data_IF_563957501001
#
_entry.id   IF_563957501001
#
_cell.length_a   1.000
_cell.length_b   1.000
_cell.length_c   1.000
_cell.angle_alpha   90.00
_cell.angle_beta   90.00
_cell.angle_gamma   90.00
#
_symmetry.space_group_name_H-M   'P 1'
#
loop_
_entity.id
_entity.type
_entity.pdbx_description
1 polymer ?
#
# COMPACT_ATOMS: atom_id res chain seq x y z
N UNK A 1 1.48 -18.18 -16.89
CA UNK A 1 0.92 -17.10 -16.90
C UNK A 1 1.08 -15.91 -16.20
N UNK A 2 1.39 -15.91 -14.79
CA UNK A 2 1.74 -15.35 -13.98
C UNK A 2 3.39 -14.40 -14.75
N UNK A 3 4.07 -14.96 -15.24
CA UNK A 3 4.84 -14.16 -15.96
C UNK A 3 4.50 -13.19 -17.10
N UNK A 4 3.91 -13.67 -17.48
CA UNK A 4 3.51 -12.76 -18.76
C UNK A 4 2.33 -11.55 -17.98
N UNK A 5 1.78 -11.54 -17.27
CA UNK A 5 0.80 -10.55 -16.56
C UNK A 5 1.83 -9.68 -16.37
N UNK A 6 2.83 -9.87 -15.07
CA UNK A 6 3.64 -9.05 -14.45
C UNK A 6 4.34 -8.15 -15.88
N UNK A 7 5.33 -8.80 -16.19
CA UNK A 7 5.60 -7.96 -18.10
C UNK A 7 4.78 -6.91 -18.81
N UNK A 8 3.42 -7.07 -18.84
CA UNK A 8 2.79 -6.17 -19.38
C UNK A 8 2.33 -5.56 -18.16
N UNK A 9 2.22 -5.21 -16.60
CA UNK A 9 1.46 -4.57 -15.68
C UNK A 9 2.87 -4.23 -15.45
N UNK A 10 4.01 -3.89 -15.47
CA UNK A 10 5.57 -3.60 -14.91
C UNK A 10 5.13 -1.81 -14.76
N UNK A 11 5.22 -1.47 -13.91
CA UNK A 11 5.11 0.11 -13.48
C UNK A 11 5.87 0.38 -13.06
N UNK A 12 6.72 1.94 -13.50
CA UNK A 12 7.71 2.38 -13.43
C UNK A 12 8.13 3.00 -11.68
N UNK A 13 7.17 3.57 -10.83
CA UNK A 13 7.28 3.93 -9.73
C UNK A 13 6.91 3.09 -8.34
N UNK A 14 6.76 1.64 -8.94
CA UNK A 14 6.13 0.74 -7.60
C UNK A 14 5.25 1.08 -6.50
N UNK A 15 4.08 2.30 -7.13
CA UNK A 15 2.62 2.78 -6.72
C UNK A 15 2.91 3.95 -5.60
N UNK A 16 3.93 4.46 -6.05
CA UNK A 16 4.20 5.57 -5.06
C UNK A 16 3.34 7.14 -5.37
N UNK A 17 2.92 6.86 -6.67
CA UNK A 17 1.79 7.87 -7.02
C UNK A 17 0.83 7.45 -6.36
N UNK A 18 0.54 6.42 -6.75
CA UNK A 18 -0.63 6.34 -5.73
C UNK A 18 -1.00 6.44 -4.75
N UNK A 19 0.00 5.90 -4.09
CA UNK A 19 0.14 6.33 -2.36
C UNK A 19 0.16 7.66 -2.01
N UNK A 20 0.53 8.63 -3.17
CA UNK A 20 0.02 10.24 -2.53
C UNK A 20 -0.91 10.43 -3.14
N UNK A 21 -1.71 9.64 -4.24
CA UNK A 21 -3.36 10.34 -4.32
C UNK A 21 -4.20 9.64 -3.52
N UNK A 22 -4.13 8.42 -2.75
CA UNK A 22 -5.02 7.70 -1.73
C UNK A 22 -4.74 8.81 -0.38
N UNK A 23 -3.68 9.24 -0.04
CA UNK A 23 -3.33 10.35 1.13
C UNK A 23 -4.45 11.67 0.73
N UNK A 24 -4.88 12.11 -0.39
CA UNK A 24 -5.53 13.50 -0.75
C UNK A 24 -6.98 12.95 -0.79
N UNK A 25 -7.37 11.72 -0.44
CA UNK A 25 -8.86 11.43 -0.45
C UNK A 25 -9.46 11.47 1.06
N UNK A 26 -10.60 11.49 1.15
CA UNK A 26 -11.15 11.51 2.23
C UNK A 26 -11.95 9.86 2.63
N UNK A 27 -10.65 9.51 3.36
CA UNK A 27 -10.93 7.88 4.24
C UNK A 27 -10.28 7.66 4.98
N UNK A 28 -10.78 6.61 5.71
CA UNK A 28 -10.39 6.94 7.26
C UNK A 28 -9.07 5.63 7.45
N UNK A 29 -8.68 4.98 6.48
CA UNK A 29 -7.59 4.25 6.18
C UNK A 29 -6.97 3.64 4.81
N UNK A 30 -6.06 3.42 4.56
CA UNK A 30 -5.12 3.28 3.47
C UNK A 30 -4.54 1.71 3.72
N UNK A 31 -5.07 1.08 2.72
CA UNK A 31 -4.41 -0.47 3.31
C UNK A 31 -3.57 -1.14 1.95
N UNK A 32 -1.89 -1.34 2.07
CA UNK A 32 -1.26 -1.42 1.17
C UNK A 32 -0.99 -3.05 1.09
N UNK A 33 -1.51 -3.68 -0.10
CA UNK A 33 -0.64 -4.89 -0.25
C UNK A 33 0.49 -5.31 -0.40
N UNK A 34 1.56 -5.76 0.16
CA UNK A 34 2.76 -6.21 0.20
C UNK A 34 3.35 -7.73 0.17
N UNK A 35 4.72 -8.26 -0.40
CA UNK A 35 5.11 -9.40 -0.33
C UNK A 35 5.67 -9.10 1.21
N UNK A 36 5.95 -10.13 2.07
CA UNK A 36 6.05 -10.17 3.62
C UNK A 36 7.27 -9.53 3.97
N UNK A 37 7.92 -9.30 2.72
CA UNK A 37 9.58 -8.96 3.53
C UNK A 37 9.78 -7.79 2.39
N UNK A 38 9.08 -7.20 1.65
CA UNK A 38 8.83 -6.18 0.86
C UNK A 38 9.29 -4.66 1.77
N UNK A 39 10.03 -3.59 1.90
CA UNK A 39 9.48 -2.40 2.46
C UNK A 39 7.88 -2.27 2.37
N UNK A 40 7.87 -1.12 3.72
CA UNK A 40 6.65 -0.63 3.24
C UNK A 40 6.98 0.89 2.12
N UNK A 41 5.64 1.01 1.21
CA UNK A 41 5.29 1.98 0.15
C UNK A 41 5.46 3.35 0.78
N UNK A 42 6.45 4.37 0.48
CA UNK A 42 5.91 5.47 0.77
C UNK A 42 7.24 5.75 1.75
N UNK A 43 6.77 7.07 2.21
CA UNK A 43 7.64 7.46 3.94
C UNK A 43 7.46 7.71 4.94
N UNK A 44 5.56 7.32 5.36
CA UNK A 44 5.33 7.16 6.28
C UNK A 44 4.93 5.82 6.82
N UNK A 45 5.32 5.59 8.12
CA UNK A 45 5.30 4.12 8.74
C UNK A 45 3.70 3.94 8.48
N UNK A 46 3.75 2.59 9.04
CA UNK A 46 2.19 1.80 8.72
C UNK A 46 1.43 2.18 10.22
N UNK A 47 0.44 2.62 10.72
CA UNK A 47 0.07 2.00 12.20
C UNK A 47 -0.05 0.58 12.56
N UNK A 48 -0.24 -0.36 11.53
CA UNK A 48 0.05 -1.70 11.82
C UNK A 48 -0.06 -2.37 10.88
N UNK A 49 0.49 -3.80 10.70
CA UNK A 49 0.76 -4.82 9.18
C UNK A 49 0.03 -5.70 9.94
N UNK A 50 -0.79 -6.14 8.85
CA UNK A 50 -1.82 -7.90 9.11
C UNK A 50 -0.93 -9.00 8.04
N UNK A 51 -0.62 -9.66 9.12
CA UNK A 51 0.73 -10.85 8.09
C UNK A 51 0.16 -11.60 7.84
N UNK A 52 0.37 -12.14 6.49
CA UNK A 52 -0.22 -13.85 6.20
C UNK A 52 1.35 -14.70 6.35
N UNK A 53 1.16 -15.34 5.27
CA UNK A 53 2.04 -16.76 5.25
C UNK A 53 3.32 -15.74 4.26
N UNK A 54 2.77 -15.39 3.42
CA UNK A 54 3.95 -15.16 1.85
C UNK A 54 3.51 -13.20 1.56
N UNK A 55 2.26 -12.51 2.07
CA UNK A 55 2.15 -10.99 2.10
C UNK A 55 1.42 -10.86 3.43
N UNK A 56 1.70 -9.27 3.04
CA UNK A 56 0.98 -8.46 4.40
C UNK A 56 0.23 -7.39 3.84
N UNK A 57 -0.77 -6.91 4.72
CA UNK A 57 -1.45 -5.48 4.27
C UNK A 57 -0.47 -4.56 5.54
N UNK A 58 -0.25 -3.57 4.83
CA UNK A 58 0.36 -2.19 5.78
C UNK A 58 -0.70 -1.06 6.06
N UNK A 59 -1.11 -0.83 6.85
CA UNK A 59 -2.42 -0.12 7.10
C UNK A 59 -2.06 1.13 8.03
N UNK A 60 -2.66 2.33 7.32
CA UNK A 60 -2.49 3.25 7.77
C UNK A 60 -4.01 4.20 8.34
N UNK A 61 -4.38 4.07 9.26
CA UNK A 61 -5.28 4.74 9.87
C UNK A 61 -4.99 6.37 10.11
N UNK A 62 -6.27 7.10 9.16
CA UNK A 62 -6.20 8.40 9.21
C UNK A 62 -7.66 8.69 10.36
N UNK A 63 -6.86 9.12 12.02
CA UNK A 63 -8.21 9.95 12.36
C UNK A 63 -8.83 11.12 11.45
N UNK A 64 -9.73 10.76 10.61
CA UNK A 64 -10.64 12.07 10.62
C UNK A 64 -11.86 12.83 11.95
N UNK A 65 -10.80 13.33 12.54
CA UNK A 65 -10.78 14.59 13.44
C UNK A 65 -12.55 14.38 13.03
N UNK A 66 -13.28 14.50 13.12
CA UNK A 66 -14.85 14.80 13.18
C UNK A 66 -14.59 16.41 12.86
N UNK A 67 -15.39 16.65 11.61
CA UNK A 67 -15.60 18.16 11.88
C UNK A 67 -16.94 18.67 13.03
#
# INVERSE_FOLDING_TARGET
>A
EAMMLQYLSASNDGGESLMNWAWQQAVDRIVVKRPLKAPVLGKRKASFALSGKSVRFDVFVRHVRGG
#
